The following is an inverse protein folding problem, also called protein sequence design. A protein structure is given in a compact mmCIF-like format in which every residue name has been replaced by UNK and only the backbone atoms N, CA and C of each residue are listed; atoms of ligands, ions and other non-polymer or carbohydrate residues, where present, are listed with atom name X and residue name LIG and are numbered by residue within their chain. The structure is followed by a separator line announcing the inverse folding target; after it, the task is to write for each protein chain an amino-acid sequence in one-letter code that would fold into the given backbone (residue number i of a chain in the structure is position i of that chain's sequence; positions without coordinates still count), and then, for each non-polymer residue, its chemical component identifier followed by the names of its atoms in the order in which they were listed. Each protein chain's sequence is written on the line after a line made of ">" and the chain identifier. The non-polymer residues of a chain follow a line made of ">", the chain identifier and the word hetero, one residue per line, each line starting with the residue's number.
data_IF_127640982820
#
_entry.id   IF_127640982820
#
_cell.length_a   1.000
_cell.length_b   1.000
_cell.length_c   1.000
_cell.angle_alpha   90.00
_cell.angle_beta   90.00
_cell.angle_gamma   90.00
#
_symmetry.space_group_name_H-M   'P 1'
#
loop_
_entity.id
_entity.type
_entity.pdbx_description
1 polymer ?
#
# COMPACT_ATOMS: atom_id res chain seq x y z
N UNK A 1 18.96 -23.50 29.98
CA UNK A 1 19.17 -22.97 30.57
C UNK A 1 18.20 -21.64 31.18
N UNK A 2 17.04 -21.53 31.02
CA UNK A 2 15.77 -20.71 31.52
C UNK A 2 15.48 -21.04 33.09
N UNK A 3 15.33 -22.09 33.15
CA UNK A 3 15.02 -22.72 34.54
C UNK A 3 16.09 -22.26 36.01
N UNK A 4 17.30 -22.05 35.26
CA UNK A 4 18.59 -21.56 36.69
C UNK A 4 18.21 -19.91 36.88
N UNK A 5 17.72 -18.94 35.54
CA UNK A 5 17.87 -17.83 35.99
C UNK A 5 16.76 -17.77 36.66
N UNK A 6 15.02 -18.20 36.69
CA UNK A 6 14.24 -18.28 37.18
C UNK A 6 14.58 -18.01 39.15
N UNK A 7 15.28 -19.14 39.13
CA UNK A 7 15.58 -19.77 40.61
C UNK A 7 16.54 -18.88 41.16
N UNK A 8 17.45 -18.14 40.43
CA UNK A 8 18.30 -16.89 41.18
C UNK A 8 17.47 -15.88 41.17
N UNK A 9 16.64 -14.81 40.59
CA UNK A 9 15.81 -14.15 40.49
C UNK A 9 14.94 -14.43 41.88
N UNK A 10 14.27 -15.46 42.54
CA UNK A 10 13.25 -16.00 43.44
C UNK A 10 14.18 -15.73 44.69
N UNK A 11 15.81 -16.50 44.88
CA UNK A 11 16.16 -15.58 45.61
C UNK A 11 17.03 -14.70 46.14
N UNK A 12 17.78 -13.84 45.14
CA UNK A 12 17.61 -12.47 45.12
C UNK A 12 16.46 -11.60 45.57
N UNK A 13 15.37 -12.06 45.01
CA UNK A 13 14.47 -11.10 45.94
C UNK A 13 13.79 -11.78 47.66
N UNK A 14 13.83 -12.50 47.50
CA UNK A 14 13.99 -13.43 49.30
C UNK A 14 14.81 -12.70 50.07
N UNK A 15 16.15 -12.35 49.74
CA UNK A 15 17.09 -12.17 50.38
C UNK A 15 17.16 -10.96 50.40
N UNK A 16 17.01 -9.82 49.66
CA UNK A 16 16.23 -8.61 49.59
C UNK A 16 15.25 -8.42 50.64
N UNK A 17 13.98 -9.15 50.73
CA UNK A 17 12.99 -8.57 51.76
C UNK A 17 13.19 -9.18 52.67
N UNK A 18 14.28 -10.18 53.42
CA UNK A 18 14.71 -10.55 54.74
C UNK A 18 15.61 -9.44 54.97
N UNK A 19 16.69 -8.79 54.17
CA UNK A 19 17.67 -7.73 54.60
C UNK A 19 16.91 -6.67 54.91
N UNK A 20 15.24 -5.73 54.37
CA UNK A 20 14.79 -4.80 54.33
C UNK A 20 14.03 -5.30 56.08
N UNK A 21 13.61 -6.69 56.24
CA UNK A 21 13.10 -6.57 57.80
C UNK A 21 14.06 -6.95 58.77
N UNK A 22 15.30 -7.29 58.69
CA UNK A 22 16.19 -7.30 59.10
C UNK A 22 16.79 -5.51 59.68
N UNK A 23 16.84 -4.81 58.48
CA UNK A 23 17.07 -3.55 58.96
C UNK A 23 16.13 -2.31 60.13
N UNK A 24 14.21 -3.42 59.82
CA UNK A 24 13.30 -2.54 60.33
C UNK A 24 13.72 -2.97 61.70
N UNK A 25 14.11 -3.78 62.06
CA UNK A 25 14.49 -4.09 63.62
C UNK A 25 15.67 -3.88 64.23
N UNK A 26 16.71 -2.63 63.51
CA UNK A 26 17.94 -2.19 63.44
C UNK A 26 17.55 -0.42 63.88
N UNK A 27 16.07 0.00 63.97
CA UNK A 27 16.00 1.08 64.18
C UNK A 27 15.72 1.37 65.73
N UNK A 28 16.67 2.31 66.35
CA UNK A 28 16.52 2.63 67.26
C UNK A 28 15.38 3.06 68.10
N UNK A 29 14.76 2.63 69.45
CA UNK A 29 13.33 2.48 69.88
C UNK A 29 13.25 4.16 70.35
N UNK A 30 12.89 4.97 69.27
CA UNK A 30 12.57 6.17 70.40
C UNK A 30 11.05 6.51 70.04
N UNK A 31 11.00 7.36 70.93
CA UNK A 31 9.49 7.78 71.47
C UNK A 31 8.16 8.06 70.61
N UNK A 32 8.48 8.23 69.22
CA UNK A 32 7.63 8.89 67.90
C UNK A 32 7.32 7.14 67.06
N UNK A 33 7.21 6.31 67.54
CA UNK A 33 7.46 4.82 66.43
C UNK A 33 6.07 4.51 66.03
N UNK A 34 5.10 5.48 66.04
CA UNK A 34 3.60 4.75 65.96
C UNK A 34 3.41 5.44 64.12
N UNK A 35 3.67 7.23 63.58
CA UNK A 35 3.25 7.60 62.78
C UNK A 35 5.04 6.73 61.91
N UNK A 36 5.84 6.20 61.71
CA UNK A 36 6.86 5.89 60.99
C UNK A 36 6.55 4.46 60.74
N UNK A 37 6.59 3.91 61.90
CA UNK A 37 5.38 2.10 61.64
C UNK A 37 4.62 2.45 61.06
N UNK A 38 3.46 3.02 60.74
CA UNK A 38 2.46 3.48 60.15
C UNK A 38 2.50 3.64 58.34
N UNK A 39 3.54 3.96 58.09
CA UNK A 39 4.31 4.31 57.16
C UNK A 39 4.65 3.13 56.09
N UNK A 40 5.47 2.60 57.28
CA UNK A 40 6.45 1.20 56.72
C UNK A 40 5.05 0.31 56.29
N UNK A 41 4.55 0.00 57.52
CA UNK A 41 3.32 -0.69 56.88
C UNK A 41 2.06 -0.79 56.01
N UNK A 42 1.71 0.47 55.71
CA UNK A 42 1.27 0.75 54.38
C UNK A 42 1.90 0.85 52.99
N UNK A 43 3.31 0.96 53.45
CA UNK A 43 4.18 0.90 52.21
C UNK A 43 4.23 -1.05 51.52
N UNK A 44 4.17 -1.78 52.76
CA UNK A 44 4.17 -3.61 52.26
C UNK A 44 2.77 -3.35 52.13
N UNK A 45 1.38 -2.80 52.59
CA UNK A 45 0.16 -3.43 52.23
C UNK A 45 -0.19 -2.36 50.61
N UNK A 46 0.73 -1.44 50.23
CA UNK A 46 0.80 -1.02 48.94
C UNK A 46 1.13 -1.80 48.26
N UNK A 47 2.71 -2.49 48.64
CA UNK A 47 3.21 -3.25 47.81
C UNK A 47 2.77 -4.74 47.37
N UNK A 48 1.66 -5.07 48.31
CA UNK A 48 1.07 -6.48 47.99
C UNK A 48 0.26 -5.88 47.47
N UNK A 49 -0.78 -5.02 47.28
CA UNK A 49 -2.12 -4.91 46.94
C UNK A 49 -1.98 -5.09 45.29
N UNK A 50 -0.51 -3.96 45.03
CA UNK A 50 0.50 -4.41 43.56
C UNK A 50 0.13 -5.34 43.16
N UNK A 51 0.60 -6.32 43.83
CA UNK A 51 0.67 -7.65 43.49
C UNK A 51 -0.26 -8.39 43.52
N UNK A 52 -1.15 -8.57 43.47
CA UNK A 52 -2.79 -8.93 43.84
C UNK A 52 -3.91 -8.56 42.71
N UNK A 53 -3.84 -7.27 42.25
CA UNK A 53 -4.06 -6.42 41.52
C UNK A 53 -3.80 -6.83 39.97
N UNK A 54 -4.62 -7.92 38.60
CA UNK A 54 -3.63 -7.95 37.08
C UNK A 54 -3.89 -6.31 36.45
N UNK A 55 -2.42 -6.67 36.53
CA UNK A 55 -2.68 -5.08 35.36
C UNK A 55 -3.58 -4.92 34.41
N UNK A 56 -4.34 -4.18 34.53
CA UNK A 56 -5.52 -3.17 33.86
C UNK A 56 -4.91 -2.25 33.28
N UNK A 57 -3.88 -2.25 32.74
CA UNK A 57 -3.24 -1.18 31.57
C UNK A 57 -3.11 -1.84 30.24
N UNK A 58 -3.99 -2.10 29.46
CA UNK A 58 -3.93 -2.18 28.29
C UNK A 58 -4.07 -0.80 27.26
N UNK A 59 -4.68 0.16 28.38
CA UNK A 59 -5.07 1.67 27.96
C UNK A 59 -4.17 3.24 28.11
N UNK A 60 -2.87 2.92 28.13
CA UNK A 60 -1.84 4.16 28.63
C UNK A 60 -0.68 3.58 27.91
N UNK A 61 -0.67 3.59 26.54
CA UNK A 61 1.13 3.32 26.18
C UNK A 61 1.01 4.56 24.95
N UNK A 62 0.86 6.06 25.63
CA UNK A 62 1.07 7.60 24.80
C UNK A 62 1.39 8.38 26.07
N UNK A 63 2.68 8.30 26.49
CA UNK A 63 3.92 9.17 26.83
C UNK A 63 4.78 8.56 27.48
N UNK A 64 6.16 8.38 26.79
CA UNK A 64 7.38 7.63 27.50
C UNK A 64 8.40 8.40 26.85
N UNK A 65 8.76 9.46 27.24
CA UNK A 65 9.87 10.48 27.12
C UNK A 65 10.92 9.45 27.11
N UNK A 66 11.78 9.33 25.56
CA UNK A 66 13.32 8.85 25.89
C UNK A 66 14.08 9.43 26.62
N UNK A 67 14.40 8.48 27.30
CA UNK A 67 15.25 8.68 28.59
C UNK A 67 16.61 7.90 27.61
N UNK A 68 17.50 8.94 27.20
CA UNK A 68 18.98 8.17 26.56
C UNK A 68 19.51 7.65 27.30
N UNK A 69 20.21 6.20 26.26
CA UNK A 69 20.97 6.16 26.77
C UNK A 69 21.79 4.18 26.95
N UNK A 70 21.50 3.56 25.98
CA UNK A 70 22.37 2.78 25.68
C UNK A 70 22.63 2.51 24.28
N UNK A 71 24.08 2.43 24.08
CA UNK A 71 24.38 2.44 22.18
C UNK A 71 24.21 0.93 22.02
N UNK A 72 23.73 0.53 21.19
CA UNK A 72 22.93 -0.74 20.66
C UNK A 72 24.18 -0.56 19.22
N UNK A 73 25.26 -0.82 19.29
CA UNK A 73 25.92 -0.09 17.68
C UNK A 73 25.94 -1.78 16.63
N UNK A 74 23.79 -1.60 16.49
CA UNK A 74 23.69 -2.80 15.58
C UNK A 74 22.25 -2.13 14.93
N UNK A 75 21.83 -1.23 15.54
CA UNK A 75 20.76 -0.62 14.49
C UNK A 75 21.05 1.07 13.52
N UNK A 76 22.23 1.34 13.57
CA UNK A 76 22.48 2.90 13.60
C UNK A 76 22.52 2.86 11.91
N UNK A 77 22.45 2.11 11.12
CA UNK A 77 21.95 2.40 9.63
C UNK A 77 20.84 2.44 9.67
N UNK A 78 19.84 2.08 10.13
CA UNK A 78 18.35 1.65 9.94
C UNK A 78 17.95 3.24 10.58
N UNK A 79 18.44 3.39 11.81
CA UNK A 79 18.03 4.58 12.58
C UNK A 79 18.36 6.01 11.52
N UNK A 80 19.62 5.71 10.81
CA UNK A 80 19.80 6.99 9.99
C UNK A 80 19.10 6.64 9.08
N UNK A 81 18.86 5.74 8.44
CA UNK A 81 18.10 5.48 6.94
C UNK A 81 16.86 6.41 7.22
N UNK A 82 16.34 5.75 8.85
CA UNK A 82 14.93 6.40 8.82
C UNK A 82 15.18 8.34 8.91
N UNK A 83 16.07 8.51 9.21
CA UNK A 83 16.41 10.22 9.88
C UNK A 83 16.94 10.91 8.07
N UNK A 84 16.85 10.06 7.49
CA UNK A 84 17.41 10.64 5.92
C UNK A 84 16.19 10.48 4.92
N UNK A 85 15.38 9.18 5.17
CA UNK A 85 14.25 9.01 4.37
C UNK A 85 13.27 10.56 5.03
N UNK A 86 13.00 10.97 6.43
CA UNK A 86 12.70 11.85 6.80
C UNK A 86 12.40 13.18 6.29
N UNK A 87 14.22 13.62 6.24
CA UNK A 87 14.51 15.02 5.53
C UNK A 87 14.44 14.72 4.22
N UNK A 88 13.76 13.98 3.42
CA UNK A 88 13.83 13.84 1.96
C UNK A 88 12.54 14.26 1.26
N UNK A 89 11.78 13.67 2.59
CA UNK A 89 10.22 13.83 2.32
C UNK A 89 9.80 15.17 3.08
N UNK A 90 10.52 15.58 4.02
CA UNK A 90 10.08 17.62 4.16
C UNK A 90 10.48 18.25 2.68
N UNK A 91 12.16 17.95 2.06
CA UNK A 91 12.34 18.48 1.27
C UNK A 91 11.12 18.40 0.04
N UNK A 92 10.90 17.37 0.04
CA UNK A 92 9.98 17.15 -1.39
C UNK A 92 8.67 17.76 -0.87
N UNK A 93 7.86 17.74 0.72
CA UNK A 93 6.86 18.52 0.96
C UNK A 93 7.00 19.81 0.69
N UNK A 94 8.20 20.43 1.23
CA UNK A 94 7.95 22.25 0.94
C UNK A 94 8.00 22.38 -0.34
N UNK A 95 9.05 21.81 -1.41
CA UNK A 95 9.08 21.48 -2.69
C UNK A 95 8.09 21.52 -3.11
N UNK A 96 7.17 20.68 -3.27
CA UNK A 96 5.40 20.24 -3.43
C UNK A 96 4.89 21.63 -3.46
N UNK A 97 4.78 22.25 -2.02
CA UNK A 97 3.62 22.80 -1.33
C UNK A 97 4.42 24.82 -1.64
N UNK A 98 5.32 24.95 -2.06
CA UNK A 98 5.92 26.09 -2.27
C UNK A 98 5.24 26.19 -3.84
N UNK A 99 4.43 25.42 -4.73
CA UNK A 99 4.67 25.61 -5.84
C UNK A 99 2.99 25.40 -5.89
N UNK A 100 2.47 24.70 -5.00
CA UNK A 100 0.71 24.04 -4.61
C UNK A 100 0.39 24.07 -2.96
N UNK A 101 0.02 25.15 -2.70
CA UNK A 101 -0.11 24.80 -1.03
C UNK A 101 -0.98 23.78 -0.36
N UNK A 102 -1.71 23.36 -0.89
CA UNK A 102 -2.74 22.57 -0.43
C UNK A 102 -2.13 20.91 -1.62
N UNK A 103 -0.79 20.96 -1.86
CA UNK A 103 -0.21 19.10 -2.11
C UNK A 103 -0.03 18.32 -1.23
N UNK A 104 -0.49 17.16 -1.52
CA UNK A 104 -0.26 15.82 -0.72
C UNK A 104 0.33 15.13 -1.63
N UNK A 105 1.19 14.00 -0.95
CA UNK A 105 1.78 12.90 -2.12
C UNK A 105 2.21 11.52 -1.68
N UNK A 106 2.12 10.86 -1.79
CA UNK A 106 3.17 9.29 -1.41
C UNK A 106 3.75 8.81 -2.41
N UNK A 107 4.84 8.02 -1.58
CA UNK A 107 5.35 7.20 -2.17
C UNK A 107 4.56 6.24 -3.64
N UNK A 108 4.61 6.20 -5.25
CA UNK A 108 3.90 5.16 -5.68
C UNK A 108 4.30 3.71 -5.16
N UNK A 109 5.54 3.65 -4.90
CA UNK A 109 6.29 2.33 -4.17
C UNK A 109 7.28 2.44 -3.40
N UNK A 110 7.47 1.33 -2.47
CA UNK A 110 8.31 1.63 -0.84
C UNK A 110 9.59 2.22 -1.30
N UNK A 111 9.48 3.20 -0.86
CA UNK A 111 10.65 3.97 -0.79
C UNK A 111 12.31 3.32 -0.84
N UNK A 112 13.09 2.59 -1.41
CA UNK A 112 14.43 2.29 -1.27
C UNK A 112 15.99 3.38 -1.37
N UNK A 113 16.38 3.92 -0.15
CA UNK A 113 17.00 4.58 -0.25
C UNK A 113 18.15 4.38 -1.23
N UNK A 114 18.83 3.31 -1.56
CA UNK A 114 19.58 2.74 -2.67
C UNK A 114 19.18 3.52 -3.79
N UNK A 115 18.13 3.27 -4.40
CA UNK A 115 17.73 3.54 -5.64
C UNK A 115 17.95 5.30 -6.12
N UNK A 116 17.21 6.40 -4.75
CA UNK A 116 17.55 7.67 -4.94
C UNK A 116 19.19 7.94 -4.65
N UNK A 117 19.81 7.06 -4.12
CA UNK A 117 21.22 7.28 -3.72
C UNK A 117 22.38 7.26 -5.34
N UNK A 118 21.52 5.98 -5.86
CA UNK A 118 22.53 5.98 -6.60
C UNK A 118 21.91 6.69 -8.63
N UNK A 119 20.93 7.82 -8.26
CA UNK A 119 20.59 8.76 -8.89
C UNK A 119 19.06 8.31 -9.82
N UNK A 120 18.56 7.16 -9.50
CA UNK A 120 17.13 6.29 -10.06
C UNK A 120 16.11 7.43 -9.79
N UNK A 121 15.22 7.80 -10.22
CA UNK A 121 14.05 8.36 -10.57
C UNK A 121 12.93 7.79 -9.41
N UNK A 122 12.53 8.21 -8.29
CA UNK A 122 11.48 7.38 -7.81
C UNK A 122 10.29 8.39 -8.19
N UNK A 123 8.94 7.29 -8.32
CA UNK A 123 7.69 7.91 -8.55
C UNK A 123 6.94 8.50 -7.61
N UNK A 124 6.10 9.62 -7.32
CA UNK A 124 5.54 9.79 -6.32
C UNK A 124 3.82 10.00 -6.31
N UNK A 125 2.92 9.67 -6.10
CA UNK A 125 1.38 10.10 -6.34
C UNK A 125 1.37 11.47 -6.13
N UNK A 126 0.83 12.16 -6.54
CA UNK A 126 0.49 13.66 -6.01
C UNK A 126 -1.17 13.94 -6.05
N UNK A 127 -1.24 14.77 -5.45
CA UNK A 127 -2.85 14.87 -4.96
C UNK A 127 -2.65 16.63 -4.78
N UNK A 128 -4.26 17.82 -5.56
CA UNK A 128 -3.99 18.77 -4.79
C UNK A 128 -2.80 19.60 -6.23
N UNK A 129 -2.33 19.00 -7.24
CA UNK A 129 -1.60 19.59 -7.80
C UNK A 129 -1.71 19.88 -8.89
N UNK A 130 -3.24 20.38 -9.25
CA UNK A 130 -3.28 20.96 -10.95
C UNK A 130 -4.16 19.49 -11.20
N UNK A 131 -3.59 19.86 -12.70
CA UNK A 131 -3.56 18.74 -13.82
C UNK A 131 -2.54 17.45 -13.38
N UNK A 132 -1.75 17.62 -12.68
CA UNK A 132 -0.72 16.49 -12.37
C UNK A 132 -0.95 15.71 -11.33
N UNK A 133 -0.81 14.54 -11.82
CA UNK A 133 -0.91 13.04 -10.74
C UNK A 133 0.18 12.49 -10.30
N UNK A 134 1.15 12.97 -10.90
CA UNK A 134 2.48 12.21 -10.37
C UNK A 134 3.82 13.41 -10.23
N UNK A 135 4.61 13.31 -9.75
CA UNK A 135 5.96 13.61 -10.07
C UNK A 135 7.25 12.57 -9.93
N UNK A 136 8.03 13.06 -10.42
CA UNK A 136 9.53 11.87 -9.83
C UNK A 136 10.78 12.86 -9.07
N UNK A 137 10.91 12.25 -8.04
CA UNK A 137 12.10 12.97 -7.45
C UNK A 137 13.67 12.15 -7.68
N UNK A 138 14.53 12.76 -7.95
CA UNK A 138 15.58 11.65 -8.29
C UNK A 138 16.99 12.93 -7.18
N UNK A 139 17.76 12.25 -7.19
CA UNK A 139 19.27 13.24 -6.37
C UNK A 139 20.19 13.08 -7.39
N UNK A 140 20.56 14.12 -7.76
CA UNK A 140 22.28 14.51 -8.20
C UNK A 140 23.20 14.20 -7.55
N UNK A 141 24.60 14.01 -8.19
CA UNK A 141 25.86 13.60 -7.46
C UNK A 141 26.30 14.40 -6.28
N UNK A 142 25.52 15.87 -6.45
CA UNK A 142 25.70 16.60 -5.23
C UNK A 142 25.07 16.32 -4.11
N UNK A 143 24.32 15.61 -4.33
CA UNK A 143 22.65 15.06 -2.78
C UNK A 143 21.73 16.15 -3.13
N UNK A 144 21.31 17.01 -3.92
CA UNK A 144 20.38 17.94 -4.48
C UNK A 144 19.19 17.16 -5.08
N UNK A 145 18.31 17.43 -4.57
CA UNK A 145 16.88 16.73 -4.73
C UNK A 145 16.49 17.56 -6.00
N UNK A 146 15.82 16.71 -7.05
CA UNK A 146 15.64 17.46 -8.31
C UNK A 146 13.55 16.37 -8.12
N UNK A 147 12.77 17.72 -8.35
CA UNK A 147 11.57 17.22 -8.72
C UNK A 147 10.79 17.56 -9.59
N UNK A 148 10.52 16.75 -10.70
CA UNK A 148 9.90 17.15 -11.44
C UNK A 148 8.72 16.54 -11.86
N UNK A 149 7.60 17.70 -12.33
CA UNK A 149 5.93 17.27 -11.80
C UNK A 149 5.60 16.28 -13.38
N UNK A 150 5.03 15.41 -13.14
CA UNK A 150 4.65 14.75 -14.35
C UNK A 150 2.67 14.57 -14.23
N UNK A 151 2.53 14.61 -15.71
CA UNK A 151 1.02 14.67 -15.89
C UNK A 151 0.72 13.29 -16.89
N UNK A 152 0.13 12.03 -16.47
CA UNK A 152 0.13 10.95 -17.14
C UNK A 152 -0.73 11.60 -18.21
N UNK A 153 -0.54 11.64 -19.80
CA UNK A 153 -1.24 11.80 -20.77
C UNK A 153 -0.90 10.79 -21.64
N UNK A 154 -2.03 10.57 -21.80
CA UNK A 154 -1.63 9.40 -22.63
C UNK A 154 -0.97 9.81 -24.11
N UNK A 155 -0.01 8.59 -24.42
CA UNK A 155 1.01 8.99 -25.43
C UNK A 155 0.26 9.18 -26.85
N UNK A 156 0.37 10.46 -27.19
CA UNK A 156 -0.32 11.00 -29.14
C UNK A 156 0.90 9.92 -29.40
N UNK A 157 0.57 9.01 -29.88
CA UNK A 157 1.52 8.26 -31.01
C UNK A 157 2.26 9.05 -32.38
N UNK A 158 3.04 9.54 -32.62
CA UNK A 158 3.53 10.51 -33.63
C UNK A 158 3.31 9.87 -35.12
N UNK A 159 1.85 10.24 -35.71
CA UNK A 159 1.78 9.32 -37.18
C UNK A 159 0.35 10.56 -37.50
N UNK A 160 1.03 11.47 -38.23
CA UNK A 160 -0.23 12.09 -39.17
C UNK A 160 -1.29 12.43 -39.32
N UNK A 161 -0.83 13.98 -39.85
CA UNK A 161 -2.11 14.47 -40.36
C UNK A 161 -3.83 14.51 -39.86
N UNK A 162 -4.21 15.74 -39.41
CA UNK A 162 -5.63 16.79 -39.71
C UNK A 162 -6.39 15.85 -39.75
N UNK A 163 -7.42 15.70 -38.52
CA UNK A 163 -8.56 15.36 -38.21
C UNK A 163 -9.52 15.75 -36.99
N UNK A 164 -10.35 16.67 -36.65
CA UNK A 164 -10.97 17.28 -35.35
C UNK A 164 -10.74 16.54 -34.46
N UNK A 165 -11.22 17.40 -33.26
CA UNK A 165 -11.16 16.93 -31.77
C UNK A 165 -12.41 16.39 -31.41
N UNK A 166 -11.88 15.06 -30.12
CA UNK A 166 -13.35 14.50 -29.37
C UNK A 166 -13.19 13.32 -30.00
N UNK A 167 -12.56 12.09 -30.07
CA UNK A 167 -13.05 11.22 -29.43
C UNK A 167 -11.80 10.00 -29.37
N UNK A 168 -11.61 9.39 -28.12
CA UNK A 168 -10.44 8.21 -27.65
C UNK A 168 -10.25 7.44 -28.92
N UNK A 169 -9.07 7.74 -30.06
CA UNK A 169 -8.81 7.22 -30.94
C UNK A 169 -8.16 5.72 -30.96
N UNK A 170 -9.18 4.75 -30.54
CA UNK A 170 -8.76 2.87 -29.93
C UNK A 170 -8.08 2.70 -31.54
N UNK A 171 -7.16 2.15 -31.25
CA UNK A 171 -6.73 1.25 -32.52
C UNK A 171 -7.22 -0.02 -32.51
N UNK A 172 -8.10 -1.06 -32.87
CA UNK A 172 -8.99 -2.14 -33.09
C UNK A 172 -7.97 -3.20 -33.10
N UNK A 173 -6.92 -3.00 -34.14
CA UNK A 173 -6.03 -3.86 -33.82
C UNK A 173 -5.06 -4.02 -32.44
N UNK A 174 -4.86 -2.83 -32.08
CA UNK A 174 -3.42 -2.98 -30.77
C UNK A 174 -5.11 -3.52 -29.72
N UNK A 175 -6.05 -2.71 -29.74
CA UNK A 175 -6.70 -2.81 -28.61
C UNK A 175 -7.26 -4.89 -28.62
N UNK A 176 -7.32 -5.30 -29.87
CA UNK A 176 -7.67 -6.89 -29.99
C UNK A 176 -6.46 -7.71 -29.34
N UNK A 177 -4.90 -7.28 -29.97
CA UNK A 177 -3.87 -7.57 -29.45
C UNK A 177 -3.54 -8.03 -28.18
N UNK A 178 -3.90 -6.87 -27.31
CA UNK A 178 -3.76 -6.42 -25.59
C UNK A 178 -4.82 -7.31 -25.39
N UNK A 179 -5.92 -6.75 -24.98
CA UNK A 179 -7.06 -7.24 -24.76
C UNK A 179 -8.33 -8.46 -25.06
N UNK A 180 -8.25 -7.93 -26.55
CA UNK A 180 -9.26 -8.67 -27.04
C UNK A 180 -9.54 -10.28 -26.99
N UNK A 181 -7.92 -10.65 -27.65
CA UNK A 181 -7.74 -11.71 -28.06
C UNK A 181 -7.39 -12.57 -26.77
N UNK A 182 -6.70 -12.65 -25.60
CA UNK A 182 -6.34 -13.40 -24.70
C UNK A 182 -8.00 -13.63 -23.76
N UNK A 183 -8.22 -12.67 -23.83
CA UNK A 183 -10.01 -12.56 -23.32
C UNK A 183 -10.98 -13.47 -23.88
N UNK A 184 -11.03 -13.22 -25.80
CA UNK A 184 -11.95 -13.77 -26.78
C UNK A 184 -11.31 -15.54 -26.37
N UNK A 185 -10.11 -15.91 -27.10
CA UNK A 185 -8.99 -16.86 -27.11
C UNK A 185 -9.87 -18.03 -25.11
N UNK A 186 -9.69 -17.49 -24.06
CA UNK A 186 -10.16 -18.11 -23.36
C UNK A 186 -11.67 -18.23 -23.08
N UNK A 187 -12.45 -17.51 -23.10
CA UNK A 187 -14.02 -17.48 -23.61
C UNK A 187 -14.40 -18.30 -24.31
N UNK A 188 -14.13 -18.12 -25.66
CA UNK A 188 -14.44 -19.07 -26.42
C UNK A 188 -14.07 -20.67 -26.17
N UNK A 189 -13.32 -20.97 -25.91
CA UNK A 189 -12.93 -22.23 -24.95
C UNK A 189 -13.54 -22.65 -24.59
N UNK A 190 -14.19 -21.98 -23.08
CA UNK A 190 -14.78 -22.15 -22.21
C UNK A 190 -16.81 -21.93 -22.71
N UNK A 191 -16.65 -21.87 -23.90
CA UNK A 191 -17.75 -21.55 -24.20
C UNK A 191 -18.27 -22.90 -25.37
N UNK A 192 -17.40 -23.14 -25.61
CA UNK A 192 -16.99 -24.43 -26.89
C UNK A 192 -17.29 -25.79 -26.29
N UNK A 193 -16.54 -25.68 -24.89
CA UNK A 193 -16.37 -26.99 -24.11
C UNK A 193 -18.10 -27.05 -23.32
N UNK A 194 -18.69 -26.22 -23.38
CA UNK A 194 -20.08 -26.08 -23.06
C UNK A 194 -21.05 -25.77 -24.32
N UNK A 195 -20.64 -26.50 -25.56
CA UNK A 195 -21.66 -26.67 -26.97
C UNK A 195 -22.02 -25.74 -27.14
N UNK A 196 -21.66 -23.94 -26.74
CA UNK A 196 -22.07 -23.04 -27.53
C UNK A 196 -20.92 -22.92 -28.67
N UNK A 197 -21.70 -22.41 -29.85
CA UNK A 197 -21.13 -21.91 -31.17
C UNK A 197 -20.56 -20.53 -31.42
N UNK A 198 -21.46 -19.64 -30.58
CA UNK A 198 -21.12 -17.97 -30.69
C UNK A 198 -21.47 -17.48 -29.43
N UNK A 199 -20.72 -16.08 -29.64
CA UNK A 199 -21.44 -15.09 -28.01
C UNK A 199 -21.35 -14.05 -29.36
N UNK A 200 -22.29 -13.40 -28.12
CA UNK A 200 -21.83 -11.62 -28.14
C UNK A 200 -21.37 -10.94 -27.68
N UNK A 201 -20.97 -9.64 -28.09
CA UNK A 201 -20.20 -8.41 -27.40
C UNK A 201 -21.14 -7.52 -28.10
N UNK A 202 -21.71 -6.87 -26.57
CA UNK A 202 -22.41 -5.32 -26.72
C UNK A 202 -22.05 -4.50 -26.98
N UNK A 203 -22.30 -3.09 -27.26
CA UNK A 203 -21.43 -1.83 -27.56
C UNK A 203 -21.11 -1.73 -26.02
N UNK A 204 -20.73 -2.03 -25.20
CA UNK A 204 -20.37 -1.72 -23.80
C UNK A 204 -19.33 -2.45 -23.18
N UNK A 205 -19.42 -3.31 -24.09
CA UNK A 205 -18.13 -4.46 -24.08
C UNK A 205 -18.81 -5.56 -23.39
N UNK A 206 -19.81 -5.84 -22.84
CA UNK A 206 -20.58 -6.99 -22.15
C UNK A 206 -20.83 -8.01 -23.52
N UNK A 207 -20.28 -9.04 -22.81
CA UNK A 207 -20.20 -10.37 -23.35
C UNK A 207 -21.29 -11.38 -22.93
N UNK A 208 -22.29 -11.56 -23.68
CA UNK A 208 -23.45 -12.62 -23.56
C UNK A 208 -23.05 -13.69 -24.38
N UNK A 209 -24.42 -14.68 -24.33
CA UNK A 209 -24.25 -15.92 -24.84
C UNK A 209 -26.79 -15.46 -25.21
N UNK A 210 -26.74 -16.07 -25.94
CA UNK A 210 -28.56 -16.81 -25.75
C UNK A 210 -28.62 -18.08 -25.55
N UNK A 211 -29.47 -18.08 -24.61
CA UNK A 211 -29.43 -18.82 -24.15
C UNK A 211 -31.41 -19.07 -24.45
N UNK A 212 -31.77 -19.42 -25.47
CA UNK A 212 -33.21 -19.30 -26.14
C UNK A 212 -33.84 -18.07 -26.41
N UNK A 213 -34.21 -16.68 -25.62
CA UNK A 213 -34.76 -15.65 -25.70
C UNK A 213 -33.63 -15.04 -24.68
N UNK A 214 -33.24 -15.53 -23.91
CA UNK A 214 -32.90 -14.78 -22.82
C UNK A 214 -31.11 -14.71 -22.97
N UNK A 215 -30.68 -13.15 -22.67
CA UNK A 215 -29.27 -12.86 -22.63
C UNK A 215 -28.33 -13.13 -21.84
N UNK A 216 -27.31 -14.23 -21.30
CA UNK A 216 -26.75 -14.39 -20.16
C UNK A 216 -25.49 -14.04 -20.50
N UNK A 217 -25.08 -12.77 -19.33
CA UNK A 217 -23.85 -11.98 -19.48
C UNK A 217 -22.80 -12.83 -18.45
N UNK A 218 -21.66 -13.18 -19.73
CA UNK A 218 -20.63 -14.35 -19.36
C UNK A 218 -19.27 -13.69 -19.24
N UNK A 219 -19.27 -12.03 -19.11
CA UNK A 219 -18.33 -11.42 -18.98
C UNK A 219 -18.21 -10.07 -19.44
N UNK A 220 -16.89 -8.86 -19.27
CA UNK A 220 -16.97 -7.96 -19.96
C UNK A 220 -15.69 -7.52 -20.39
N UNK A 221 -15.54 -6.98 -21.60
CA UNK A 221 -14.45 -6.58 -22.34
C UNK A 221 -14.33 -5.34 -22.18
N UNK A 222 -12.92 -4.75 -20.91
CA UNK A 222 -12.96 -3.50 -20.91
C UNK A 222 -12.03 -2.77 -21.88
N UNK A 223 -12.41 -1.16 -22.44
CA UNK A 223 -12.63 -0.38 -23.07
C UNK A 223 -12.42 -0.97 -24.73
N UNK A 224 -13.88 -1.94 -25.04
CA UNK A 224 -14.29 -2.39 -26.10
C UNK A 224 -14.57 -1.12 -27.58
N UNK A 225 -13.76 -0.82 -28.44
CA UNK A 225 -13.67 0.01 -29.11
C UNK A 225 -15.65 -0.09 -29.44
N UNK A 226 -15.60 1.34 -30.03
CA UNK A 226 -17.18 1.84 -30.31
C UNK A 226 -17.15 1.96 -31.35
N UNK A 227 -18.85 1.82 -31.56
CA UNK A 227 -19.55 1.18 -33.16
C UNK A 227 -18.70 1.50 -34.13
N UNK A 228 -18.53 3.22 -34.41
CA UNK A 228 -17.18 3.67 -35.45
C UNK A 228 -16.14 2.75 -35.72
N UNK A 229 -15.63 2.15 -34.98
CA UNK A 229 -14.62 0.74 -35.19
C UNK A 229 -14.99 -0.59 -35.49
N UNK A 230 -16.14 -1.02 -35.56
CA UNK A 230 -16.56 -2.10 -35.70
C UNK A 230 -15.97 -2.90 -37.09
N UNK A 231 -16.06 -2.18 -38.17
CA UNK A 231 -15.92 -2.59 -39.15
C UNK A 231 -14.27 -2.90 -39.59
N UNK A 232 -13.40 -2.54 -38.95
CA UNK A 232 -11.83 -2.31 -38.40
C UNK A 232 -11.88 -3.84 -37.23
N UNK A 233 -12.57 -3.45 -37.14
CA UNK A 233 -12.77 -4.21 -35.92
C UNK A 233 -12.86 -6.32 -36.24
N UNK A 234 -13.76 -6.15 -37.08
CA UNK A 234 -14.20 -7.55 -37.97
C UNK A 234 -13.24 -8.12 -39.06
N UNK A 235 -12.05 -7.17 -39.74
CA UNK A 235 -11.03 -7.25 -40.31
C UNK A 235 -10.30 -8.16 -39.77
N UNK A 236 -10.31 -7.36 -38.11
CA UNK A 236 -8.86 -7.96 -37.36
C UNK A 236 -9.17 -9.25 -36.58
N UNK A 237 -10.57 -9.27 -36.63
CA UNK A 237 -11.21 -10.79 -36.28
C UNK A 237 -10.87 -11.81 -37.79
N UNK A 238 -11.17 -11.46 -38.93
CA UNK A 238 -10.70 -12.21 -40.04
C UNK A 238 -9.50 -12.55 -40.21
N UNK A 239 -8.91 -11.76 -39.78
CA UNK A 239 -7.28 -11.87 -39.79
C UNK A 239 -6.81 -13.19 -38.50
N UNK A 240 -7.69 -13.32 -37.75
CA UNK A 240 -7.33 -14.26 -36.93
C UNK A 240 -8.41 -15.48 -36.99
N UNK A 241 -8.37 -15.44 -38.45
CA UNK A 241 -9.61 -16.40 -38.74
C UNK A 241 -11.18 -16.63 -37.64
N UNK A 242 -11.14 -15.89 -36.63
CA UNK A 242 -12.52 -15.45 -36.31
C UNK A 242 -13.50 -15.07 -37.09
N UNK A 243 -14.66 -15.81 -37.31
CA UNK A 243 -15.74 -15.05 -38.05
C UNK A 243 -16.56 -14.52 -37.37
N UNK A 244 -16.74 -13.05 -37.56
CA UNK A 244 -17.43 -12.02 -37.15
C UNK A 244 -18.24 -11.41 -37.71
N UNK A 245 -19.59 -11.00 -37.49
CA UNK A 245 -20.71 -10.02 -38.30
C UNK A 245 -20.87 -8.99 -37.10
N UNK A 246 -21.32 -7.56 -37.50
CA UNK A 246 -21.89 -6.50 -37.05
C UNK A 246 -23.66 -6.95 -36.94
N UNK A 247 -24.13 -6.47 -35.63
CA UNK A 247 -26.00 -7.02 -35.67
C UNK A 247 -25.93 -5.26 -35.05
N UNK A 248 -27.22 -4.53 -34.96
CA UNK A 248 -27.91 -3.66 -34.79
C UNK A 248 -27.15 -2.91 -33.13
N UNK A 249 -26.95 -3.80 -32.28
CA UNK A 249 -26.40 -3.31 -31.23
C UNK A 249 -25.17 -4.19 -30.47
N UNK A 250 -24.55 -5.15 -31.24
CA UNK A 250 -23.76 -6.12 -30.79
C UNK A 250 -22.76 -6.52 -31.66
N UNK A 251 -21.55 -7.54 -31.68
CA UNK A 251 -20.79 -8.01 -32.26
C UNK A 251 -20.84 -9.49 -32.39
N UNK A 252 -21.25 -9.72 -33.39
CA UNK A 252 -21.57 -11.21 -32.81
C UNK A 252 -20.18 -12.23 -33.53
N UNK A 253 -19.66 -13.23 -32.67
CA UNK A 253 -18.44 -14.02 -33.55
C UNK A 253 -18.88 -15.66 -32.91
N UNK A 254 -18.66 -16.33 -34.11
CA UNK A 254 -19.18 -17.46 -33.99
C UNK A 254 -17.86 -18.35 -34.62
N UNK A 255 -17.74 -19.47 -34.09
CA UNK A 255 -16.54 -20.45 -34.60
C UNK A 255 -16.71 -22.11 -34.65
N UNK A 256 -16.00 -22.49 -34.92
CA UNK A 256 -16.65 -24.02 -35.69
C UNK A 256 -16.38 -25.06 -35.12
#
# INVERSE_FOLDING_TARGET
>A
MKAKKARTIKKTLQITVLCLFAAAFLLPKGSQSYLMTGIAAAGVLVSLAILIIPPLASGLRKLRIPTGRATDTGNGNSDLETILIRQISYQITDTLQSAFPEATWEFAEPLRLSHLLDGDAIRLSTRNTGNHNFAEVSMDEYGSLHLQMLTVSALKRKGDKAASPDMPKVDPASWYSLIGKPFLVEMIGNLQAKGHQKLFIGEQGDVYILNGKEPEVKGKLEHFPPKAYWPALLQVFADDELEAAETENAVEITWA
#
